data_IF_115191647423
#
_entry.id   IF_115191647423
#
_cell.length_a   1.000
_cell.length_b   1.000
_cell.length_c   1.000
_cell.angle_alpha   90.00
_cell.angle_beta   90.00
_cell.angle_gamma   90.00
#
_symmetry.space_group_name_H-M   'P 1'
#
loop_
_entity.id
_entity.type
_entity.pdbx_description
1 polymer ?
#
# COMPACT_ATOMS: atom_id res chain seq x y z
N UNK A 1 -18.63 -24.42 8.97
CA UNK A 1 -17.26 -24.05 8.91
C UNK A 1 -16.29 -23.86 9.86
N UNK A 2 -15.37 -24.37 9.85
CA UNK A 2 -14.31 -24.38 10.76
C UNK A 2 -13.64 -23.35 10.92
N UNK A 3 -12.88 -23.24 12.38
CA UNK A 3 -12.12 -22.35 12.06
C UNK A 3 -10.47 -23.21 12.05
N UNK A 4 -9.30 -22.47 10.64
CA UNK A 4 -8.47 -23.95 10.74
C UNK A 4 -7.64 -23.86 11.80
N UNK A 5 -7.07 -22.88 12.84
CA UNK A 5 -6.53 -22.56 13.87
C UNK A 5 -6.80 -23.32 14.92
N UNK A 6 -8.28 -23.38 15.32
CA UNK A 6 -8.27 -23.94 16.65
C UNK A 6 -9.48 -25.51 16.70
N UNK A 7 -10.12 -25.49 14.98
CA UNK A 7 -10.73 -26.09 14.58
C UNK A 7 -12.39 -26.13 15.39
N UNK A 8 -12.66 -25.47 15.93
CA UNK A 8 -14.16 -24.46 16.31
C UNK A 8 -14.59 -24.14 15.19
N UNK A 9 -16.00 -23.81 15.61
CA UNK A 9 -17.41 -23.67 14.48
C UNK A 9 -17.68 -22.66 14.89
N UNK A 10 -17.61 -21.24 15.69
CA UNK A 10 -17.97 -20.03 16.11
C UNK A 10 -17.54 -19.50 15.48
N UNK A 11 -17.78 -19.35 14.11
CA UNK A 11 -17.38 -17.79 13.42
C UNK A 11 -18.66 -16.80 13.10
N UNK A 12 -17.86 -15.38 13.38
CA UNK A 12 -19.15 -14.34 12.98
C UNK A 12 -18.12 -12.95 12.39
N UNK A 13 -19.01 -12.78 11.88
CA UNK A 13 -18.85 -11.69 10.59
C UNK A 13 -18.27 -10.61 11.33
N UNK A 14 -16.98 -10.20 11.65
CA UNK A 14 -17.04 -9.06 12.14
C UNK A 14 -15.58 -8.19 11.28
N UNK A 15 -15.86 -6.57 11.37
CA UNK A 15 -14.86 -5.56 10.96
C UNK A 15 -13.25 -5.86 11.70
N UNK A 16 -12.39 -6.44 10.88
CA UNK A 16 -10.78 -6.54 11.21
C UNK A 16 -10.35 -5.29 11.53
N UNK A 17 -9.15 -5.60 12.10
CA UNK A 17 -8.30 -4.56 12.75
C UNK A 17 -6.97 -5.06 11.99
N UNK A 18 -6.76 -4.39 10.98
CA UNK A 18 -5.38 -4.60 10.13
C UNK A 18 -4.14 -3.73 10.75
N UNK A 19 -3.26 -4.09 11.33
CA UNK A 19 -2.06 -3.49 11.20
C UNK A 19 -0.35 -3.13 10.32
N UNK A 20 -0.47 -2.61 9.15
CA UNK A 20 0.80 -2.26 8.86
C UNK A 20 1.51 -1.27 8.41
N UNK A 21 2.91 -1.86 8.81
CA UNK A 21 4.22 -1.13 9.32
C UNK A 21 4.47 -0.35 7.93
N UNK A 22 4.61 1.16 7.66
CA UNK A 22 5.25 1.40 6.42
C UNK A 22 6.33 2.93 7.15
N UNK A 23 7.76 2.16 7.02
CA UNK A 23 8.58 2.72 7.52
C UNK A 23 8.65 2.84 9.22
N UNK A 24 8.30 4.59 9.46
CA UNK A 24 8.23 4.40 11.23
C UNK A 24 6.98 4.29 11.33
N UNK A 25 6.46 4.24 10.76
CA UNK A 25 4.73 4.71 10.70
C UNK A 25 3.73 3.24 10.97
N UNK A 26 2.95 3.05 11.61
CA UNK A 26 2.16 2.16 11.77
C UNK A 26 0.49 2.74 11.10
N UNK A 27 -0.41 1.83 10.11
CA UNK A 27 -1.51 2.22 9.45
C UNK A 27 -2.19 1.25 10.16
N UNK A 28 -3.70 1.51 10.65
CA UNK A 28 -4.92 0.76 11.09
C UNK A 28 -5.62 0.70 10.34
N UNK A 29 -6.07 -0.05 9.11
CA UNK A 29 -6.91 -0.44 8.53
C UNK A 29 -8.09 -1.43 8.60
N UNK A 30 -9.29 -0.70 9.10
CA UNK A 30 -10.54 -1.72 9.48
C UNK A 30 -11.98 -1.65 8.64
N UNK A 31 -11.39 -1.76 6.78
CA UNK A 31 -12.00 -1.67 5.95
C UNK A 31 -12.72 -3.05 5.66
N UNK A 32 -11.64 -3.85 6.25
CA UNK A 32 -12.58 -5.53 5.89
C UNK A 32 -13.19 -6.14 6.62
N UNK A 33 -14.78 -6.44 6.36
CA UNK A 33 -15.27 -7.73 7.36
C UNK A 33 -15.15 -8.84 6.94
N UNK A 34 -14.49 -9.47 8.30
CA UNK A 34 -14.14 -11.00 7.91
C UNK A 34 -15.26 -12.07 8.63
N UNK A 35 -15.58 -13.33 8.33
CA UNK A 35 -15.13 -14.17 9.50
C UNK A 35 -14.19 -14.55 10.47
N UNK A 36 -14.42 -14.40 11.55
CA UNK A 36 -13.39 -14.47 12.85
C UNK A 36 -13.58 -14.95 13.91
N UNK A 37 -12.88 -15.80 14.49
CA UNK A 37 -13.31 -17.38 15.24
C UNK A 37 -13.42 -15.93 16.65
N UNK A 38 -15.05 -16.98 17.09
CA UNK A 38 -14.97 -16.04 18.37
C UNK A 38 -14.27 -17.00 19.66
N UNK A 39 -13.84 -18.07 19.57
CA UNK A 39 -13.29 -18.97 20.52
C UNK A 39 -11.97 -18.60 20.11
N UNK A 40 -11.15 -17.68 19.02
CA UNK A 40 -9.48 -17.82 19.26
C UNK A 40 -9.24 -16.52 18.41
N UNK A 41 -9.79 -15.86 18.16
CA UNK A 41 -9.89 -14.49 17.15
C UNK A 41 -9.28 -14.58 15.81
N UNK A 42 -8.90 -15.98 15.36
CA UNK A 42 -8.41 -15.96 14.10
C UNK A 42 -9.34 -15.97 12.84
N UNK A 43 -8.74 -15.18 11.83
CA UNK A 43 -9.59 -14.33 10.67
C UNK A 43 -8.60 -15.16 9.24
N UNK A 44 -8.93 -15.20 8.02
CA UNK A 44 -8.01 -14.77 6.79
C UNK A 44 -8.50 -13.96 6.00
N UNK A 45 -7.14 -13.47 5.26
CA UNK A 45 -7.63 -12.77 3.88
C UNK A 45 -6.95 -12.98 2.89
N UNK A 46 -7.74 -12.89 1.63
CA UNK A 46 -7.14 -13.30 0.48
C UNK A 46 -5.84 -12.57 -0.10
N UNK A 47 -4.84 -12.88 -1.28
CA UNK A 47 -4.10 -12.20 -1.64
C UNK A 47 -4.23 -10.50 -1.95
N UNK A 48 -5.48 -10.94 -3.19
CA UNK A 48 -5.73 -9.62 -3.58
C UNK A 48 -6.28 -8.89 -2.04
N UNK A 49 -7.09 -8.79 -0.94
CA UNK A 49 -7.17 -7.84 0.36
C UNK A 49 -5.77 -7.67 0.32
N UNK A 50 -4.83 -8.87 0.90
CA UNK A 50 -3.69 -8.07 1.22
C UNK A 50 -2.87 -6.70 0.51
N UNK A 51 -2.79 -7.16 -0.67
CA UNK A 51 -2.47 -6.01 -2.20
C UNK A 51 -3.17 -4.77 -1.44
N UNK A 52 -4.26 -5.04 -1.46
CA UNK A 52 -5.69 -3.21 -1.05
C UNK A 52 -5.30 -2.96 0.53
N UNK A 53 -4.49 -3.96 1.45
CA UNK A 53 -4.40 -3.13 2.18
C UNK A 53 -3.22 -2.44 2.78
N UNK A 54 -2.12 -3.14 1.55
CA UNK A 54 -0.77 -2.44 1.92
C UNK A 54 -0.75 -1.48 0.99
N UNK A 55 -1.74 -1.50 -0.25
CA UNK A 55 -2.08 0.05 -0.90
C UNK A 55 -2.31 1.09 -0.20
N UNK A 56 -3.74 0.96 0.61
CA UNK A 56 -4.02 1.79 1.71
C UNK A 56 -3.72 2.44 2.88
N UNK A 57 -2.34 1.52 3.09
CA UNK A 57 -1.66 1.78 4.08
C UNK A 57 -0.61 2.84 3.25
N UNK A 58 0.15 2.76 2.30
CA UNK A 58 0.79 3.44 1.42
C UNK A 58 0.12 4.54 1.45
N UNK A 59 -1.14 4.95 1.04
CA UNK A 59 -1.80 5.78 1.00
C UNK A 59 -1.64 6.90 2.36
N UNK A 60 -2.04 6.17 3.32
CA UNK A 60 -2.47 7.22 4.19
C UNK A 60 -1.01 7.28 4.88
N UNK A 61 -0.23 6.55 4.61
CA UNK A 61 1.44 6.89 5.46
C UNK A 61 1.84 8.39 4.31
N UNK A 62 1.47 8.06 2.92
CA UNK A 62 1.93 9.17 2.01
C UNK A 62 1.18 10.49 2.34
N UNK A 63 -0.16 10.57 3.36
CA UNK A 63 -0.73 11.86 3.08
C UNK A 63 -0.99 12.01 4.26
N UNK A 64 -0.70 11.33 5.61
CA UNK A 64 -0.40 12.29 6.96
C UNK A 64 0.88 12.04 7.43
N UNK A 65 1.61 11.61 7.23
CA UNK A 65 2.77 11.32 7.90
C UNK A 65 3.83 12.91 7.27
N UNK A 66 4.20 13.68 8.55
CA UNK A 66 4.60 14.74 8.72
C UNK A 66 6.03 14.73 7.67
N UNK A 67 6.78 13.73 7.50
CA UNK A 67 7.80 13.47 5.96
C UNK A 67 7.18 11.73 5.70
N UNK A 68 7.72 12.13 4.41
CA UNK A 68 8.25 10.35 2.84
C UNK A 68 9.51 10.44 3.31
N UNK A 69 9.62 9.03 4.13
CA UNK A 69 11.06 8.71 4.29
C UNK A 69 11.28 7.38 2.83
N UNK A 70 12.66 7.02 3.34
CA UNK A 70 12.64 5.87 1.82
C UNK A 70 12.52 4.43 2.20
N UNK A 71 12.71 4.67 3.47
CA UNK A 71 11.67 3.46 3.60
C UNK A 71 10.08 3.53 3.36
N UNK A 72 9.25 4.13 3.56
CA UNK A 72 7.81 4.21 3.29
C UNK A 72 8.02 4.15 0.98
N UNK A 73 8.68 5.02 0.49
CA UNK A 73 8.96 4.67 -0.94
C UNK A 73 9.09 3.25 -1.31
N UNK A 74 10.28 2.48 -0.70
CA UNK A 74 10.40 1.19 -0.32
C UNK A 74 9.05 0.25 -0.20
N UNK A 75 8.28 0.66 1.35
CA UNK A 75 7.18 0.09 0.93
C UNK A 75 6.04 0.35 -0.04
N UNK A 76 6.10 1.19 -0.10
CA UNK A 76 4.71 1.88 -1.65
C UNK A 76 5.48 1.25 -2.70
N UNK A 77 6.44 1.04 -2.97
CA UNK A 77 7.22 0.09 -4.51
C UNK A 77 6.82 -1.45 -4.34
N UNK A 78 6.79 -1.93 -3.56
CA UNK A 78 7.00 -3.49 -3.51
C UNK A 78 5.29 -3.42 -3.25
N UNK A 79 4.33 -2.53 -2.49
CA UNK A 79 2.82 -2.81 -2.73
C UNK A 79 2.08 -2.63 -4.78
N UNK A 80 3.01 -1.33 -5.01
CA UNK A 80 2.57 -1.58 -6.57
C UNK A 80 3.26 -2.63 -6.97
N UNK A 81 3.83 -3.65 -6.57
CA UNK A 81 4.63 -4.36 -7.53
C UNK A 81 5.74 -4.26 -7.98
N UNK A 82 6.08 -3.11 -7.99
CA UNK A 82 7.70 -3.04 -8.71
C UNK A 82 9.07 -2.98 -8.21
N UNK A 83 9.60 -3.39 -9.29
CA UNK A 83 11.25 -3.39 -9.18
C UNK A 83 11.80 -2.03 -8.40
N UNK A 84 13.22 -1.76 -8.42
CA UNK A 84 13.39 -0.51 -8.22
C UNK A 84 13.27 -0.19 -9.50
N UNK A 85 14.37 -0.71 -10.69
CA UNK A 85 14.32 0.10 -12.51
C UNK A 85 12.71 0.24 -12.44
N UNK A 86 11.64 -0.61 -12.51
CA UNK A 86 10.39 -0.20 -12.68
C UNK A 86 9.51 1.09 -12.43
N UNK A 87 10.12 1.08 -11.34
CA UNK A 87 9.78 2.86 -10.25
C UNK A 87 10.57 3.87 -10.86
N UNK A 88 11.54 3.86 -11.36
CA UNK A 88 12.75 4.95 -11.51
C UNK A 88 12.43 4.89 -13.21
N UNK A 89 11.76 4.08 -14.31
CA UNK A 89 11.36 4.28 -15.10
C UNK A 89 9.89 5.36 -15.31
N UNK A 90 8.95 4.88 -14.27
CA UNK A 90 7.22 5.32 -13.92
C UNK A 90 8.14 6.54 -13.21
N UNK A 91 8.45 7.31 -12.82
CA UNK A 91 9.22 8.79 -12.13
C UNK A 91 9.79 9.62 -12.71
N UNK A 92 10.58 8.74 -13.89
CA UNK A 92 11.68 9.98 -14.58
C UNK A 92 13.20 9.82 -14.38
N UNK A 93 13.05 8.90 -13.17
CA UNK A 93 14.11 8.82 -12.75
C UNK A 93 15.66 7.48 -13.53
N UNK A 94 16.36 7.69 -12.32
CA UNK A 94 17.34 5.83 -12.10
C UNK A 94 17.18 5.16 -11.21
N UNK A 95 17.38 3.91 -11.12
CA UNK A 95 17.30 3.06 -10.80
C UNK A 95 17.97 2.86 -9.25
N UNK A 96 19.59 3.88 -9.59
CA UNK A 96 20.77 4.00 -8.68
C UNK A 96 19.82 5.08 -7.45
N UNK A 97 19.41 5.87 -7.83
CA UNK A 97 18.52 7.44 -7.28
C UNK A 97 17.51 6.85 -6.52
N UNK A 98 16.79 5.93 -7.01
CA UNK A 98 15.68 5.20 -6.28
C UNK A 98 16.29 3.86 -4.89
N UNK A 99 17.47 3.47 -5.10
CA UNK A 99 18.12 2.64 -4.21
C UNK A 99 18.70 3.36 -3.29
N UNK A 100 19.44 5.01 -3.23
CA UNK A 100 19.78 5.70 -2.69
C UNK A 100 18.88 6.72 -1.74
N UNK A 101 17.59 7.04 -2.43
CA UNK A 101 16.66 7.25 -1.80
C UNK A 101 16.27 6.56 -0.66
N UNK A 102 15.95 5.05 -1.00
CA UNK A 102 15.10 3.91 0.09
C UNK A 102 16.17 3.70 1.06
N UNK A 103 17.16 3.90 1.29
CA UNK A 103 18.30 3.90 1.94
C UNK A 103 18.67 5.42 2.73
N UNK A 104 18.06 6.24 2.71
CA UNK A 104 18.11 7.07 3.11
C UNK A 104 19.45 7.63 2.89
N UNK A 105 20.43 7.45 2.06
CA UNK A 105 21.65 8.01 1.08
C UNK A 105 21.53 9.23 0.74
N UNK A 106 21.02 9.58 0.05
CA UNK A 106 20.46 10.89 -0.74
C UNK A 106 18.77 11.46 -0.06
N UNK A 107 18.84 12.73 -0.16
CA UNK A 107 17.44 13.70 0.39
C UNK A 107 16.73 13.24 -1.16
N UNK A 108 15.66 13.26 -0.84
CA UNK A 108 14.14 12.86 -2.24
C UNK A 108 14.00 14.54 -2.36
N UNK A 109 14.10 14.46 -3.74
CA UNK A 109 13.36 15.73 -4.43
C UNK A 109 11.98 16.03 -4.03
N UNK A 110 11.60 16.96 -3.91
CA UNK A 110 10.24 17.25 -2.80
C UNK A 110 8.91 16.68 -4.19
N UNK A 111 9.28 16.16 -5.65
CA UNK A 111 8.57 15.52 -6.35
C UNK A 111 8.43 14.00 -6.20
N UNK A 112 9.33 13.58 -5.70
CA UNK A 112 9.38 11.80 -5.46
C UNK A 112 8.06 11.17 -5.03
N UNK A 113 7.95 12.05 -3.75
CA UNK A 113 7.12 11.56 -2.57
C UNK A 113 5.74 11.23 -3.20
N UNK A 114 5.23 12.84 -4.25
CA UNK A 114 4.42 12.86 -4.68
C UNK A 114 3.65 12.23 -5.91
N UNK A 115 4.63 11.89 -6.68
CA UNK A 115 4.68 11.31 -7.81
C UNK A 115 4.68 9.65 -7.28
N UNK A 116 5.46 8.87 -6.11
CA UNK A 116 5.26 7.94 -5.48
C UNK A 116 3.77 7.41 -5.05
N UNK A 117 3.08 8.49 -4.58
CA UNK A 117 1.69 8.89 -4.04
C UNK A 117 0.32 8.89 -5.50
N UNK A 118 1.36 9.49 -6.54
CA UNK A 118 0.52 9.10 -7.46
C UNK A 118 -0.17 8.17 -8.06
N UNK A 119 1.26 7.31 -8.60
CA UNK A 119 0.79 5.89 -8.23
C UNK A 119 0.46 5.11 -7.50
N UNK A 120 0.31 5.60 -6.51
CA UNK A 120 -0.56 4.73 -5.22
C UNK A 120 -2.09 4.93 -5.58
N UNK A 121 -2.58 5.70 -5.66
CA UNK A 121 -3.60 6.50 -6.33
C UNK A 121 -4.50 6.08 -7.44
N UNK A 122 -3.11 5.82 -8.93
CA UNK A 122 -3.80 5.43 -9.65
C UNK A 122 -4.12 3.84 -9.50
N UNK A 123 -3.23 3.26 -8.85
CA UNK A 123 -3.51 1.97 -8.56
C UNK A 123 -4.79 1.50 -7.78
N UNK A 124 -5.05 2.10 -6.44
CA UNK A 124 -6.45 1.89 -5.98
C UNK A 124 -7.45 2.61 -6.71
N UNK A 125 -7.91 3.75 -6.89
CA UNK A 125 -8.99 4.40 -8.05
C UNK A 125 -7.77 5.05 -9.70
N UNK A 126 -7.80 3.90 -10.48
CA UNK A 126 -8.05 4.24 -12.05
C UNK A 126 -8.47 5.26 -12.39
N UNK A 127 -8.36 5.72 -13.04
CA UNK A 127 -9.10 7.17 -14.20
C UNK A 127 -10.04 6.29 -14.85
N UNK A 128 -11.30 7.02 -14.70
CA UNK A 128 -12.47 6.86 -15.44
C UNK A 128 -11.94 6.53 -16.73
N UNK A 129 -12.55 5.49 -17.42
CA UNK A 129 -12.86 4.99 -18.50
C UNK A 129 -13.08 6.14 -19.63
N UNK A 130 -12.74 6.50 -20.88
CA UNK A 130 -13.45 6.91 -21.64
C UNK A 130 -13.11 8.57 -21.40
N UNK A 131 -11.96 8.72 -20.81
CA UNK A 131 -11.30 10.17 -20.80
C UNK A 131 -10.52 10.63 -21.39
N UNK A 132 -10.32 11.40 -22.92
CA UNK A 132 -9.11 11.61 -23.73
C UNK A 132 -8.91 12.44 -23.79
N UNK A 133 -7.38 12.67 -23.81
CA UNK A 133 -6.32 13.89 -24.47
C UNK A 133 -6.89 14.10 -25.25
N UNK A 134 -6.91 15.52 -25.67
CA UNK A 134 -6.93 16.17 -27.29
C UNK A 134 -6.29 17.36 -27.30
N UNK A 135 -5.39 17.24 -28.24
CA UNK A 135 -4.40 18.77 -28.36
C UNK A 135 -5.46 19.56 -28.64
N UNK A 136 -5.04 21.37 -27.47
CA UNK A 136 -6.02 21.98 -27.74
C UNK A 136 -5.57 22.78 -29.23
N UNK A 137 -6.63 23.00 -30.39
CA UNK A 137 -5.91 23.41 -31.34
C UNK A 137 -5.83 24.92 -31.69
#
# INVERSE_FOLDING_TARGET
MHCHACNRERLERQTVELVTKVGPHAVLDRTLTRPVCLDCGEFTISADDLEMVELRAALVAFTDAPRVTGEMVRFARKALGLTQAELADRIGSTKESVSRWEREERPMEPWVPLTVLGLVREKLMPPPTGVELKRAG
#
